data_IF_485036125591
#
_entry.id   IF_485036125591
#
_cell.length_a   1.000
_cell.length_b   1.000
_cell.length_c   1.000
_cell.angle_alpha   90.00
_cell.angle_beta   90.00
_cell.angle_gamma   90.00
#
_symmetry.space_group_name_H-M   'P 1'
#
loop_
_entity.id
_entity.type
_entity.pdbx_description
1 polymer ?
2 polymer ?
3 non-polymer ?
4 non-polymer ?
5 water ?
#
# COMPACT_ATOMS: atom_id res chain seq x y z
N UNK A 3 -18.44 -7.35 19.87
CA UNK A 3 -18.20 -8.48 18.99
C UNK A 3 -19.52 -9.18 18.67
N UNK A 4 -19.50 -10.04 17.66
CA UNK A 4 -20.71 -10.72 17.20
C UNK A 4 -21.06 -11.82 18.20
N UNK A 5 -22.28 -11.75 18.75
CA UNK A 5 -22.80 -12.75 19.68
C UNK A 5 -24.08 -13.36 19.11
N UNK A 6 -24.67 -14.27 19.88
CA UNK A 6 -25.92 -14.90 19.45
C UNK A 6 -27.08 -13.92 19.43
N UNK A 7 -26.99 -12.84 20.20
CA UNK A 7 -28.02 -11.81 20.20
C UNK A 7 -27.77 -10.72 19.17
N UNK A 8 -26.61 -10.72 18.51
CA UNK A 8 -26.30 -9.70 17.52
C UNK A 8 -27.28 -9.78 16.35
N UNK A 9 -27.82 -8.63 15.96
CA UNK A 9 -28.69 -8.53 14.79
C UNK A 9 -27.85 -8.08 13.60
N UNK A 10 -27.94 -8.83 12.50
CA UNK A 10 -27.19 -8.52 11.29
C UNK A 10 -28.09 -7.77 10.33
N UNK A 11 -27.73 -6.52 10.02
CA UNK A 11 -28.47 -5.75 9.04
C UNK A 11 -28.37 -6.39 7.67
N UNK A 12 -29.50 -6.84 7.14
CA UNK A 12 -29.58 -7.50 5.83
C UNK A 12 -28.67 -8.73 5.76
N UNK A 13 -28.51 -9.41 6.89
CA UNK A 13 -27.72 -10.62 6.94
C UNK A 13 -28.25 -11.61 7.96
N UNK A 14 -27.48 -12.64 8.26
CA UNK A 14 -27.87 -13.65 9.23
C UNK A 14 -26.63 -14.18 9.93
N UNK A 15 -26.81 -14.63 11.17
CA UNK A 15 -25.72 -15.18 11.97
C UNK A 15 -25.35 -16.57 11.50
N UNK A 16 -24.04 -16.85 11.50
CA UNK A 16 -23.53 -18.19 11.30
C UNK A 16 -22.52 -18.49 12.39
N UNK A 17 -22.22 -19.77 12.57
CA UNK A 17 -21.39 -20.24 13.67
C UNK A 17 -20.36 -21.23 13.16
N UNK A 18 -19.10 -21.02 13.54
CA UNK A 18 -18.04 -21.98 13.34
C UNK A 18 -17.58 -22.48 14.70
N UNK A 19 -16.48 -23.25 14.71
CA UNK A 19 -16.07 -23.91 15.94
C UNK A 19 -15.67 -22.91 17.02
N UNK A 20 -15.20 -21.72 16.64
CA UNK A 20 -14.66 -20.81 17.61
C UNK A 20 -15.18 -19.38 17.62
N UNK A 21 -16.15 -19.06 16.76
CA UNK A 21 -16.67 -17.70 16.72
C UNK A 21 -18.00 -17.68 15.98
N UNK A 22 -18.65 -16.52 16.02
CA UNK A 22 -19.85 -16.22 15.25
C UNK A 22 -19.56 -15.04 14.34
N UNK A 23 -20.26 -14.98 13.21
CA UNK A 23 -20.11 -13.85 12.29
C UNK A 23 -21.37 -13.71 11.45
N UNK A 24 -21.59 -12.50 10.95
CA UNK A 24 -22.70 -12.23 10.05
C UNK A 24 -22.33 -12.61 8.62
N UNK A 25 -23.28 -13.22 7.92
CA UNK A 25 -23.16 -13.55 6.50
C UNK A 25 -24.26 -12.83 5.75
N UNK A 26 -23.92 -12.25 4.61
CA UNK A 26 -24.83 -11.36 3.90
C UNK A 26 -25.86 -12.13 3.08
N UNK A 27 -27.00 -11.49 2.85
CA UNK A 27 -28.06 -12.06 2.03
C UNK A 27 -27.78 -11.80 0.55
N UNK A 28 -28.24 -12.73 -0.29
CA UNK A 28 -28.19 -12.61 -1.74
C UNK A 28 -26.80 -12.26 -2.25
N UNK A 29 -26.64 -11.06 -2.81
CA UNK A 29 -25.39 -10.62 -3.39
C UNK A 29 -24.81 -9.41 -2.68
N UNK A 30 -25.18 -9.18 -1.43
CA UNK A 30 -24.69 -8.02 -0.70
C UNK A 30 -23.26 -8.28 -0.20
N UNK A 31 -22.65 -7.23 0.36
CA UNK A 31 -21.30 -7.30 0.88
C UNK A 31 -21.26 -6.66 2.27
N UNK A 32 -20.31 -7.11 3.09
CA UNK A 32 -20.13 -6.56 4.43
C UNK A 32 -19.44 -5.21 4.37
N UNK A 33 -19.99 -4.23 5.09
CA UNK A 33 -19.35 -2.93 5.23
C UNK A 33 -18.73 -2.84 6.62
N UNK A 34 -19.33 -3.55 7.58
CA UNK A 34 -18.75 -3.79 8.89
C UNK A 34 -19.14 -5.20 9.31
N UNK A 35 -18.85 -5.55 10.56
CA UNK A 35 -19.09 -6.92 11.00
C UNK A 35 -20.57 -7.29 11.07
N UNK A 36 -21.46 -6.30 11.14
CA UNK A 36 -22.87 -6.56 11.36
C UNK A 36 -23.79 -5.88 10.34
N UNK A 37 -23.24 -5.35 9.25
CA UNK A 37 -24.06 -4.63 8.27
C UNK A 37 -23.68 -5.06 6.87
N UNK A 38 -24.69 -5.36 6.05
CA UNK A 38 -24.51 -5.74 4.65
C UNK A 38 -25.19 -4.70 3.77
N UNK A 39 -24.56 -4.40 2.63
CA UNK A 39 -25.06 -3.39 1.71
C UNK A 39 -24.76 -3.84 0.29
N UNK A 40 -25.42 -3.17 -0.66
CA UNK A 40 -25.19 -3.45 -2.08
C UNK A 40 -23.81 -2.94 -2.50
N UNK A 41 -23.10 -3.74 -3.29
CA UNK A 41 -21.80 -3.37 -3.80
C UNK A 41 -21.93 -2.59 -5.10
N UNK A 42 -21.01 -1.65 -5.30
CA UNK A 42 -20.91 -0.97 -6.57
C UNK A 42 -20.07 -1.81 -7.52
N UNK A 43 -20.39 -1.75 -8.81
CA UNK A 43 -19.68 -2.54 -9.79
C UNK A 43 -18.44 -1.85 -10.33
N UNK A 44 -18.43 -0.52 -10.39
CA UNK A 44 -17.30 0.24 -10.89
C UNK A 44 -16.97 1.36 -9.92
N UNK A 45 -15.69 1.48 -9.56
CA UNK A 45 -15.25 2.60 -8.74
C UNK A 45 -15.01 3.82 -9.61
N UNK A 46 -15.63 4.94 -9.25
CA UNK A 46 -15.44 6.20 -9.96
C UNK A 46 -15.83 7.33 -9.01
N UNK A 47 -15.94 8.54 -9.56
CA UNK A 47 -16.21 9.71 -8.73
C UNK A 47 -17.57 9.62 -8.05
N UNK A 48 -18.54 8.95 -8.69
CA UNK A 48 -19.89 8.86 -8.15
C UNK A 48 -20.02 7.80 -7.06
N UNK A 49 -19.06 6.89 -6.94
CA UNK A 49 -19.15 5.79 -5.98
C UNK A 49 -18.05 5.82 -4.93
N UNK A 50 -17.45 6.99 -4.69
CA UNK A 50 -16.38 7.11 -3.71
C UNK A 50 -16.93 6.82 -2.32
N UNK A 51 -16.15 6.07 -1.53
CA UNK A 51 -16.47 5.63 -0.18
C UNK A 51 -17.64 4.66 -0.11
N UNK A 52 -18.13 4.15 -1.28
CA UNK A 52 -19.16 3.13 -1.26
C UNK A 52 -18.54 1.74 -1.30
N UNK A 53 -19.21 0.73 -0.76
CA UNK A 53 -18.60 -0.61 -0.70
C UNK A 53 -18.51 -1.25 -2.09
N UNK A 54 -17.39 -1.94 -2.32
CA UNK A 54 -17.14 -2.68 -3.55
C UNK A 54 -16.78 -4.13 -3.26
N UNK A 55 -17.07 -4.60 -2.06
CA UNK A 55 -16.70 -5.93 -1.63
C UNK A 55 -16.66 -6.00 -0.12
N UNK A 56 -16.47 -7.22 0.38
CA UNK A 56 -16.39 -7.44 1.82
C UNK A 56 -15.26 -6.62 2.43
N UNK A 57 -15.62 -5.66 3.27
CA UNK A 57 -14.67 -4.79 3.96
C UNK A 57 -13.80 -4.01 2.97
N UNK A 58 -14.41 -3.61 1.85
CA UNK A 58 -13.73 -2.87 0.81
C UNK A 58 -14.56 -1.66 0.41
N UNK A 59 -13.88 -0.55 0.10
CA UNK A 59 -14.54 0.67 -0.34
C UNK A 59 -13.77 1.27 -1.51
N UNK A 60 -14.48 1.99 -2.36
CA UNK A 60 -13.82 2.69 -3.45
C UNK A 60 -13.04 3.87 -2.90
N UNK A 61 -11.77 3.97 -3.30
CA UNK A 61 -10.86 4.98 -2.77
C UNK A 61 -10.45 5.91 -3.90
N UNK A 62 -10.55 7.21 -3.65
CA UNK A 62 -10.03 8.22 -4.56
C UNK A 62 -8.52 8.24 -4.46
N UNK A 63 -7.84 8.00 -5.58
CA UNK A 63 -6.38 7.96 -5.63
C UNK A 63 -5.90 9.25 -6.27
N UNK A 64 -5.31 10.13 -5.46
CA UNK A 64 -4.80 11.39 -5.96
C UNK A 64 -3.62 11.16 -6.90
N UNK A 65 -3.69 11.79 -8.07
CA UNK A 65 -2.62 11.65 -9.03
C UNK A 65 -2.85 12.58 -10.21
N UNK A 66 -2.06 12.39 -11.25
CA UNK A 66 -2.16 13.16 -12.50
C UNK A 66 -2.48 12.17 -13.61
N UNK A 67 -3.77 11.90 -13.87
CA UNK A 67 -4.94 12.45 -13.18
C UNK A 67 -5.43 11.59 -12.01
N UNK A 68 -6.50 12.05 -11.35
CA UNK A 68 -7.09 11.30 -10.26
C UNK A 68 -7.67 10.00 -10.81
N UNK A 69 -7.51 8.92 -10.03
CA UNK A 69 -8.08 7.62 -10.38
C UNK A 69 -8.84 7.08 -9.16
N UNK A 70 -9.47 5.92 -9.33
CA UNK A 70 -10.28 5.30 -8.29
C UNK A 70 -10.02 3.81 -8.26
N UNK A 71 -9.87 3.26 -7.05
CA UNK A 71 -9.56 1.85 -6.88
C UNK A 71 -10.36 1.30 -5.71
N UNK A 72 -10.63 -0.01 -5.78
CA UNK A 72 -11.30 -0.72 -4.69
C UNK A 72 -10.23 -1.31 -3.77
N UNK A 73 -10.22 -0.84 -2.51
CA UNK A 73 -9.20 -1.24 -1.56
C UNK A 73 -9.84 -1.64 -0.23
N UNK A 74 -9.15 -2.52 0.51
CA UNK A 74 -9.64 -2.98 1.80
C UNK A 74 -9.58 -1.86 2.82
N UNK A 75 -10.53 -1.89 3.76
CA UNK A 75 -10.60 -0.92 4.83
C UNK A 75 -9.37 -1.01 5.73
N UNK A 76 -9.25 -0.02 6.63
CA UNK A 76 -8.17 -0.01 7.61
C UNK A 76 -8.20 -1.28 8.46
N UNK A 77 -7.04 -1.91 8.62
CA UNK A 77 -6.93 -3.13 9.38
C UNK A 77 -7.08 -4.40 8.58
N UNK A 78 -7.30 -4.31 7.27
CA UNK A 78 -7.47 -5.47 6.42
C UNK A 78 -6.43 -5.47 5.31
N UNK A 79 -6.10 -6.67 4.83
CA UNK A 79 -5.17 -6.86 3.73
C UNK A 79 -5.80 -7.79 2.71
N UNK A 80 -5.54 -7.53 1.43
CA UNK A 80 -6.14 -8.29 0.34
C UNK A 80 -5.27 -9.50 0.04
N UNK A 81 -5.81 -10.69 0.32
CA UNK A 81 -5.11 -11.95 0.07
C UNK A 81 -5.98 -12.79 -0.84
N UNK A 82 -5.46 -13.13 -2.02
CA UNK A 82 -6.23 -13.84 -3.05
C UNK A 82 -7.52 -13.09 -3.36
N UNK A 83 -7.43 -11.77 -3.43
CA UNK A 83 -8.56 -10.88 -3.75
C UNK A 83 -9.70 -11.04 -2.74
N UNK A 84 -9.35 -11.20 -1.47
CA UNK A 84 -10.30 -11.24 -0.37
C UNK A 84 -9.69 -10.48 0.80
N UNK A 85 -10.43 -9.52 1.35
CA UNK A 85 -9.94 -8.74 2.48
C UNK A 85 -10.06 -9.56 3.77
N UNK A 86 -8.95 -9.68 4.50
CA UNK A 86 -8.91 -10.37 5.78
C UNK A 86 -8.10 -9.52 6.75
N UNK A 87 -8.28 -9.73 8.06
CA UNK A 87 -7.49 -8.98 9.05
C UNK A 87 -6.00 -9.13 8.79
N UNK A 88 -5.26 -8.03 9.03
CA UNK A 88 -3.82 -8.01 8.76
C UNK A 88 -3.10 -9.11 9.53
N UNK A 89 -3.54 -9.39 10.76
CA UNK A 89 -2.94 -10.42 11.58
C UNK A 89 -3.15 -11.83 11.04
N UNK A 90 -3.99 -11.99 10.02
CA UNK A 90 -4.25 -13.28 9.42
C UNK A 90 -3.54 -13.45 8.08
N UNK A 91 -2.57 -12.60 7.77
CA UNK A 91 -1.94 -12.60 6.45
C UNK A 91 -1.32 -13.95 6.13
N UNK A 92 -0.50 -14.49 7.04
CA UNK A 92 0.24 -15.71 6.79
C UNK A 92 -0.26 -16.89 7.62
N UNK A 93 -1.51 -16.84 8.06
CA UNK A 93 -2.09 -17.93 8.83
C UNK A 93 -2.73 -18.93 7.88
N UNK A 94 -2.34 -20.20 8.01
CA UNK A 94 -2.92 -21.29 7.25
C UNK A 94 -3.68 -22.18 8.22
N UNK A 95 -4.98 -22.38 7.97
CA UNK A 95 -5.82 -23.13 8.89
C UNK A 95 -6.35 -24.44 8.33
N UNK A 96 -6.42 -24.58 7.01
CA UNK A 96 -6.98 -25.78 6.42
C UNK A 96 -8.50 -25.79 6.47
N UNK A 97 -9.07 -26.73 7.25
CA UNK A 97 -10.52 -26.85 7.37
C UNK A 97 -11.08 -25.79 8.32
N UNK A 98 -10.83 -24.53 7.97
CA UNK A 98 -11.29 -23.43 8.78
C UNK A 98 -10.85 -22.11 8.19
N UNK A 99 -10.97 -21.06 9.00
CA UNK A 99 -10.57 -19.73 8.61
C UNK A 99 -9.89 -19.04 9.77
N UNK A 100 -9.05 -18.07 9.46
CA UNK A 100 -8.36 -17.29 10.47
C UNK A 100 -9.21 -16.11 10.91
N UNK A 101 -9.26 -15.88 12.22
CA UNK A 101 -9.98 -14.73 12.78
C UNK A 101 -9.04 -14.00 13.72
N UNK A 102 -9.43 -12.77 14.05
CA UNK A 102 -8.64 -11.94 14.95
C UNK A 102 -8.88 -12.34 16.39
N UNK A 103 -7.79 -12.54 17.13
CA UNK A 103 -7.84 -12.87 18.56
C UNK A 103 -7.33 -11.68 19.36
N UNK A 104 -8.14 -11.23 20.33
CA UNK A 104 -7.81 -10.07 21.14
C UNK A 104 -7.63 -10.41 22.61
N UNK A 105 -7.47 -11.70 22.93
CA UNK A 105 -7.31 -12.13 24.32
C UNK A 105 -5.88 -12.02 24.82
N UNK A 106 -4.89 -11.99 23.94
CA UNK A 106 -3.50 -11.85 24.30
C UNK A 106 -3.11 -10.38 24.33
N UNK A 107 -1.98 -10.03 24.97
CA UNK A 107 -1.58 -8.61 25.02
C UNK A 107 -1.38 -7.98 23.65
N UNK A 108 -1.06 -8.77 22.61
CA UNK A 108 -0.96 -8.26 21.26
C UNK A 108 -1.96 -9.00 20.38
N UNK A 109 -2.48 -8.29 19.37
CA UNK A 109 -3.42 -8.91 18.44
C UNK A 109 -2.77 -10.06 17.69
N UNK A 110 -3.51 -11.16 17.57
CA UNK A 110 -3.02 -12.37 16.93
C UNK A 110 -4.10 -12.94 16.04
N UNK A 111 -3.69 -13.81 15.11
CA UNK A 111 -4.62 -14.58 14.31
C UNK A 111 -4.73 -16.00 14.87
N UNK A 112 -5.97 -16.47 14.97
CA UNK A 112 -6.25 -17.83 15.44
C UNK A 112 -7.19 -18.50 14.45
N UNK A 113 -7.11 -19.83 14.39
CA UNK A 113 -7.93 -20.60 13.47
C UNK A 113 -9.26 -20.93 14.12
N UNK A 114 -10.34 -20.63 13.41
CA UNK A 114 -11.68 -21.06 13.77
C UNK A 114 -12.12 -22.09 12.73
N UNK A 115 -12.53 -23.25 13.20
CA UNK A 115 -12.67 -24.44 12.36
C UNK A 115 -14.11 -24.63 11.88
N UNK A 116 -14.22 -25.33 10.74
CA UNK A 116 -15.51 -25.79 10.26
C UNK A 116 -16.18 -26.69 11.29
N UNK A 117 -17.51 -26.68 11.28
CA UNK A 117 -18.26 -27.57 12.16
C UNK A 117 -17.82 -29.00 11.91
N UNK A 118 -17.47 -29.70 12.98
CA UNK A 118 -16.91 -31.03 12.88
C UNK A 118 -15.40 -31.08 13.08
N UNK A 119 -14.73 -29.94 13.03
CA UNK A 119 -13.30 -29.86 13.24
C UNK A 119 -13.00 -28.94 14.43
N UNK A 120 -11.84 -29.17 15.05
CA UNK A 120 -11.38 -28.35 16.18
C UNK A 120 -9.89 -28.12 16.04
N UNK A 121 -9.36 -27.09 16.71
CA UNK A 121 -7.91 -26.86 16.67
C UNK A 121 -7.13 -28.07 17.18
N UNK A 122 -6.06 -28.39 16.45
CA UNK A 122 -5.21 -29.55 16.75
C UNK A 122 -3.94 -29.03 17.42
N UNK A 123 -3.87 -29.20 18.75
CA UNK A 123 -2.70 -28.75 19.50
C UNK A 123 -1.42 -29.37 18.95
N UNK A 124 -1.50 -30.60 18.43
CA UNK A 124 -0.35 -31.27 17.85
C UNK A 124 -0.03 -30.80 16.43
N UNK A 125 -0.71 -29.79 15.93
CA UNK A 125 -0.49 -29.28 14.57
C UNK A 125 -0.64 -27.76 14.55
N UNK A 126 0.00 -27.09 15.51
CA UNK A 126 0.01 -25.63 15.61
C UNK A 126 -1.40 -25.04 15.67
N UNK A 127 -2.33 -25.75 16.32
CA UNK A 127 -3.72 -25.33 16.48
C UNK A 127 -4.41 -25.10 15.14
N UNK A 128 -4.01 -25.84 14.11
CA UNK A 128 -4.72 -25.78 12.85
C UNK A 128 -5.95 -26.70 12.91
N UNK A 129 -6.82 -26.54 11.93
CA UNK A 129 -8.12 -27.24 11.93
C UNK A 129 -7.98 -28.59 11.24
N UNK A 130 -7.25 -29.49 11.91
CA UNK A 130 -6.96 -30.80 11.37
C UNK A 130 -7.33 -31.91 12.34
N UNK A 131 -8.16 -31.62 13.35
CA UNK A 131 -8.60 -32.60 14.33
C UNK A 131 -10.12 -32.62 14.36
N UNK A 132 -10.69 -33.82 14.39
CA UNK A 132 -12.14 -33.96 14.42
C UNK A 132 -12.67 -33.71 15.82
N UNK A 133 -13.71 -32.89 15.93
CA UNK A 133 -14.32 -32.58 17.21
C UNK A 133 -15.72 -32.05 17.01
N UNK A 134 -16.49 -32.05 18.09
CA UNK A 134 -17.88 -31.66 18.04
C UNK A 134 -18.07 -30.25 18.60
N UNK A 135 -18.99 -29.49 17.98
CA UNK A 135 -19.35 -28.16 18.42
C UNK A 135 -20.86 -28.08 18.52
N UNK A 136 -21.36 -27.63 19.67
CA UNK A 136 -22.80 -27.46 19.86
C UNK A 136 -23.27 -26.15 19.26
N UNK A 137 -24.36 -26.20 18.51
CA UNK A 137 -24.92 -24.98 17.93
C UNK A 137 -25.52 -24.11 19.02
N UNK A 138 -25.09 -22.85 19.07
CA UNK A 138 -25.56 -21.89 20.04
C UNK A 138 -26.52 -20.87 19.45
N UNK A 139 -26.82 -20.96 18.16
CA UNK A 139 -27.71 -20.00 17.52
C UNK A 139 -29.13 -20.15 18.05
N UNK A 140 -29.83 -19.03 18.16
CA UNK A 140 -31.21 -19.01 18.63
C UNK A 140 -32.10 -18.75 17.42
N UNK A 141 -32.67 -19.81 16.87
CA UNK A 141 -33.46 -19.72 15.66
C UNK A 141 -34.93 -19.49 15.98
N UNK A 142 -35.68 -19.08 14.95
CA UNK A 142 -37.11 -18.85 15.12
C UNK A 142 -37.81 -20.13 15.53
N UNK A 143 -38.76 -20.00 16.45
CA UNK A 143 -39.51 -21.15 16.92
C UNK A 143 -40.59 -21.52 15.90
N UNK A 144 -40.80 -22.83 15.74
CA UNK A 144 -41.84 -23.41 14.89
C UNK A 144 -41.52 -23.27 13.40
N UNK A 145 -40.58 -22.38 13.05
CA UNK A 145 -40.26 -22.13 11.65
C UNK A 145 -38.83 -22.43 11.25
N UNK A 146 -37.87 -22.39 12.18
CA UNK A 146 -36.47 -22.57 11.83
C UNK A 146 -35.80 -23.54 12.81
N UNK A 147 -34.70 -24.12 12.34
CA UNK A 147 -33.91 -25.05 13.14
C UNK A 147 -32.44 -24.92 12.74
N UNK A 148 -31.56 -25.14 13.70
CA UNK A 148 -30.13 -25.02 13.44
C UNK A 148 -29.60 -26.28 12.76
N UNK A 149 -28.92 -26.10 11.63
CA UNK A 149 -28.32 -27.19 10.87
C UNK A 149 -26.95 -26.76 10.38
N UNK A 150 -26.09 -27.74 10.10
CA UNK A 150 -24.74 -27.48 9.60
C UNK A 150 -24.75 -27.64 8.08
N UNK A 151 -24.31 -26.58 7.38
CA UNK A 151 -24.22 -26.60 5.93
C UNK A 151 -22.90 -25.95 5.53
N UNK A 152 -22.15 -26.62 4.65
CA UNK A 152 -20.88 -26.11 4.13
C UNK A 152 -19.91 -25.73 5.26
N UNK A 153 -19.97 -26.46 6.37
CA UNK A 153 -19.03 -26.26 7.45
C UNK A 153 -19.43 -25.23 8.49
N UNK A 154 -20.61 -24.61 8.37
CA UNK A 154 -21.07 -23.62 9.34
C UNK A 154 -22.45 -24.01 9.83
N UNK A 155 -22.79 -23.56 11.04
CA UNK A 155 -24.15 -23.65 11.54
C UNK A 155 -24.93 -22.42 11.09
N UNK A 156 -26.19 -22.64 10.70
CA UNK A 156 -27.10 -21.55 10.39
C UNK A 156 -28.53 -22.02 10.61
N UNK A 157 -29.42 -21.06 10.78
CA UNK A 157 -30.84 -21.36 10.95
C UNK A 157 -31.45 -21.69 9.60
N UNK A 158 -31.95 -22.91 9.45
CA UNK A 158 -32.54 -23.38 8.22
C UNK A 158 -34.06 -23.48 8.37
N UNK A 159 -34.77 -23.22 7.28
CA UNK A 159 -36.23 -23.31 7.28
C UNK A 159 -36.66 -24.77 7.32
N UNK A 160 -37.58 -25.08 8.23
CA UNK A 160 -38.13 -26.44 8.31
C UNK A 160 -38.93 -26.76 7.05
N UNK A 161 -39.14 -28.06 6.85
CA UNK A 161 -39.96 -28.52 5.72
C UNK A 161 -41.39 -28.01 5.87
N UNK A 162 -41.87 -27.28 4.86
CA UNK A 162 -43.20 -26.74 4.88
C UNK A 162 -43.33 -25.35 5.44
N UNK A 163 -42.31 -24.84 6.14
CA UNK A 163 -42.29 -23.48 6.63
C UNK A 163 -41.42 -22.61 5.73
N UNK A 164 -41.76 -22.63 4.44
CA UNK A 164 -40.96 -21.97 3.42
C UNK A 164 -41.23 -20.47 3.39
N UNK B 3 7.14 0.19 13.11
CA UNK B 3 6.03 0.41 12.20
C UNK B 3 6.41 0.08 10.75
N UNK B 4 6.10 1.01 9.84
CA UNK B 4 6.38 0.78 8.42
C UNK B 4 7.88 0.66 8.21
N UNK B 5 8.29 -0.43 7.56
CA UNK B 5 9.71 -0.70 7.30
C UNK B 5 9.88 -1.35 5.95
N UNK B 6 10.92 -0.93 5.23
CA UNK B 6 11.30 -1.49 3.94
C UNK B 6 12.80 -1.74 3.98
N UNK B 7 13.20 -3.00 3.80
CA UNK B 7 14.61 -3.40 3.87
C UNK B 7 14.98 -4.09 2.57
N UNK B 8 15.94 -3.51 1.85
CA UNK B 8 16.40 -4.05 0.59
C UNK B 8 17.54 -5.05 0.80
N UNK B 9 17.71 -5.95 -0.16
CA UNK B 9 18.75 -6.96 -0.11
C UNK B 9 19.13 -7.36 -1.53
N UNK B 10 20.32 -7.96 -1.66
CA UNK B 10 20.76 -8.54 -2.90
C UNK B 10 21.74 -7.72 -3.71
N UNK B 11 22.21 -6.59 -3.18
CA UNK B 11 23.14 -5.77 -3.93
C UNK B 11 24.57 -6.27 -3.87
N UNK B 12 25.38 -5.81 -4.81
CA UNK B 12 26.77 -6.21 -4.87
C UNK B 12 27.38 -5.83 -6.22
N UNK B 13 28.58 -6.36 -6.45
CA UNK B 13 29.34 -6.10 -7.66
C UNK B 13 29.03 -7.20 -8.67
N UNK B 14 28.77 -6.80 -9.93
CA UNK B 14 28.46 -7.73 -11.01
C UNK B 14 29.19 -7.27 -12.25
N UNK B 15 29.59 -8.21 -13.08
CA UNK B 15 30.25 -7.90 -14.34
C UNK B 15 29.21 -7.58 -15.41
N UNK B 16 29.55 -6.70 -16.36
CA UNK B 16 28.58 -6.32 -17.40
C UNK B 16 28.12 -7.53 -18.21
N UNK B 17 26.81 -7.66 -18.36
CA UNK B 17 26.21 -8.76 -19.08
C UNK B 17 25.53 -9.80 -18.21
N UNK B 18 25.81 -9.84 -16.91
CA UNK B 18 25.25 -10.86 -16.04
C UNK B 18 24.00 -10.33 -15.33
N UNK B 19 23.46 -11.13 -14.43
CA UNK B 19 22.17 -10.84 -13.80
C UNK B 19 22.33 -10.63 -12.29
N UNK B 20 21.25 -10.14 -11.68
CA UNK B 20 21.19 -9.90 -10.24
C UNK B 20 19.75 -9.67 -9.81
N UNK B 21 19.33 -10.29 -8.72
CA UNK B 21 17.97 -10.15 -8.22
C UNK B 21 17.97 -9.44 -6.88
N UNK B 22 17.20 -8.35 -6.79
CA UNK B 22 17.07 -7.58 -5.57
C UNK B 22 15.75 -7.92 -4.88
N UNK B 23 15.75 -7.79 -3.56
CA UNK B 23 14.57 -8.06 -2.75
C UNK B 23 14.28 -6.89 -1.84
N UNK B 24 13.05 -6.83 -1.36
CA UNK B 24 12.62 -5.77 -0.44
C UNK B 24 11.55 -6.36 0.47
N UNK B 25 11.95 -6.74 1.68
CA UNK B 25 11.02 -7.28 2.67
C UNK B 25 10.27 -6.12 3.33
N UNK B 26 8.94 -6.15 3.25
CA UNK B 26 8.11 -5.09 3.80
C UNK B 26 7.43 -5.55 5.08
N UNK B 27 7.34 -4.65 6.05
CA UNK B 27 6.66 -4.92 7.30
C UNK B 27 6.07 -3.62 7.84
N UNK B 28 4.96 -3.73 8.56
CA UNK B 28 4.31 -2.60 9.17
C UNK B 28 3.09 -2.03 8.46
N UNK B 29 2.62 -2.64 7.39
CA UNK B 29 1.45 -2.11 6.68
C UNK B 29 0.80 -3.24 5.89
N UNK B 30 -0.39 -2.93 5.36
CA UNK B 30 -1.12 -3.88 4.52
C UNK B 30 -0.44 -3.95 3.16
N UNK B 31 0.34 -5.02 2.95
CA UNK B 31 1.18 -5.11 1.75
C UNK B 31 0.36 -5.06 0.47
N UNK B 32 -0.86 -5.60 0.48
CA UNK B 32 -1.70 -5.64 -0.70
C UNK B 32 -2.46 -4.38 -1.01
N UNK B 33 -2.41 -3.36 -0.17
CA UNK B 33 -3.14 -2.12 -0.41
C UNK B 33 -2.25 -0.99 -0.91
N UNK B 34 -1.02 -1.28 -1.32
CA UNK B 34 -0.10 -0.23 -1.75
C UNK B 34 0.64 -0.65 -3.02
N UNK B 35 0.68 0.26 -4.00
CA UNK B 35 1.62 0.11 -5.10
C UNK B 35 3.05 0.17 -4.59
N UNK B 36 3.94 -0.59 -5.23
CA UNK B 36 5.34 -0.67 -4.86
C UNK B 36 6.21 -0.33 -6.06
N UNK B 37 7.24 0.48 -5.83
CA UNK B 37 8.12 0.94 -6.90
C UNK B 37 9.58 0.68 -6.54
N UNK B 38 10.42 0.65 -7.57
CA UNK B 38 11.87 0.69 -7.43
C UNK B 38 12.37 1.98 -8.05
N UNK B 39 13.27 2.67 -7.33
CA UNK B 39 13.88 3.92 -7.77
C UNK B 39 15.39 3.82 -7.56
N UNK B 40 16.16 4.25 -8.55
CA UNK B 40 17.62 4.19 -8.46
C UNK B 40 18.24 5.58 -8.53
N UNK B 41 19.45 5.68 -7.98
CA UNK B 41 20.17 6.95 -7.94
C UNK B 41 21.64 6.66 -8.22
N UNK B 42 22.16 7.17 -9.34
CA UNK B 42 23.56 7.00 -9.69
C UNK B 42 24.42 7.95 -8.88
N UNK B 43 25.71 7.62 -8.70
CA UNK B 43 26.58 8.49 -7.90
C UNK B 43 26.58 9.92 -8.41
N UNK B 44 26.27 10.85 -7.52
CA UNK B 44 26.29 12.27 -7.82
C UNK B 44 25.11 12.79 -8.61
N UNK B 45 24.06 11.99 -8.81
CA UNK B 45 22.93 12.38 -9.64
C UNK B 45 21.64 12.33 -8.82
N UNK B 46 20.52 12.58 -9.51
CA UNK B 46 19.22 12.60 -8.88
C UNK B 46 18.54 11.25 -8.94
N UNK B 47 17.27 11.25 -8.56
CA UNK B 47 16.48 10.03 -8.51
C UNK B 47 16.01 9.65 -9.91
N UNK B 48 15.86 8.33 -10.12
CA UNK B 48 15.46 7.80 -11.41
C UNK B 48 14.50 6.64 -11.17
N UNK B 49 13.24 6.81 -11.59
CA UNK B 49 12.24 5.76 -11.39
C UNK B 49 12.51 4.58 -12.30
N UNK B 50 12.37 3.38 -11.76
CA UNK B 50 12.72 2.14 -12.45
C UNK B 50 11.47 1.36 -12.86
N UNK B 51 10.60 1.04 -11.91
CA UNK B 51 9.44 0.20 -12.17
C UNK B 51 8.41 0.39 -11.07
N UNK B 52 7.20 -0.08 -11.34
CA UNK B 52 6.10 -0.05 -10.36
C UNK B 52 5.25 -1.29 -10.57
N UNK B 53 4.65 -1.78 -9.48
CA UNK B 53 3.70 -2.89 -9.53
C UNK B 53 2.46 -2.48 -8.75
N UNK B 54 1.30 -2.85 -9.27
CA UNK B 54 0.03 -2.42 -8.70
C UNK B 54 -0.26 -3.14 -7.39
N UNK B 55 -1.07 -2.48 -6.56
CA UNK B 55 -1.39 -3.01 -5.23
C UNK B 55 -2.01 -4.39 -5.31
N UNK B 56 -2.93 -4.60 -6.26
CA UNK B 56 -3.58 -5.90 -6.40
C UNK B 56 -2.84 -6.80 -7.38
N UNK B 57 -1.91 -6.27 -8.14
CA UNK B 57 -1.11 -7.06 -9.05
C UNK B 57 -1.62 -7.11 -10.46
N UNK B 58 -2.34 -6.09 -10.92
CA UNK B 58 -2.91 -6.11 -12.24
C UNK B 58 -2.02 -5.45 -13.29
N UNK B 59 -1.10 -4.59 -12.88
CA UNK B 59 -0.31 -3.82 -13.83
C UNK B 59 1.15 -3.79 -13.41
N UNK B 60 2.03 -3.78 -14.41
CA UNK B 60 3.45 -3.57 -14.21
C UNK B 60 3.95 -2.58 -15.24
N UNK B 61 4.63 -1.53 -14.79
CA UNK B 61 5.18 -0.51 -15.69
C UNK B 61 6.67 -0.34 -15.41
N UNK B 62 7.40 0.05 -16.46
CA UNK B 62 8.86 0.12 -16.41
C UNK B 62 9.34 1.38 -17.12
N UNK B 63 10.54 1.82 -16.76
CA UNK B 63 11.20 2.90 -17.47
C UNK B 63 11.79 2.39 -18.78
N UNK B 64 11.87 3.28 -19.77
CA UNK B 64 12.38 2.89 -21.09
C UNK B 64 13.81 2.38 -21.02
N UNK B 65 14.61 2.92 -20.10
CA UNK B 65 16.02 2.52 -20.01
C UNK B 65 16.18 1.08 -19.54
N UNK B 66 15.16 0.50 -18.90
CA UNK B 66 15.23 -0.86 -18.38
C UNK B 66 14.22 -1.78 -19.05
N UNK B 67 13.50 -1.28 -20.06
CA UNK B 67 12.49 -2.07 -20.73
C UNK B 67 13.10 -3.30 -21.39
N UNK B 68 12.53 -4.47 -21.11
CA UNK B 68 13.02 -5.70 -21.67
C UNK B 68 14.18 -6.33 -20.93
N UNK B 69 14.70 -5.69 -19.88
CA UNK B 69 15.79 -6.22 -19.10
C UNK B 69 15.46 -6.43 -17.63
N UNK B 70 14.62 -5.58 -17.05
CA UNK B 70 14.23 -5.69 -15.65
C UNK B 70 12.80 -6.20 -15.55
N UNK B 71 12.52 -6.91 -14.45
CA UNK B 71 11.19 -7.45 -14.18
C UNK B 71 10.86 -7.27 -12.71
N UNK B 72 9.76 -6.58 -12.41
CA UNK B 72 9.31 -6.37 -11.04
C UNK B 72 8.30 -7.45 -10.70
N UNK B 73 8.32 -7.89 -9.44
CA UNK B 73 7.42 -8.94 -8.98
C UNK B 73 7.12 -8.72 -7.51
N UNK B 74 6.07 -9.39 -7.04
CA UNK B 74 5.75 -9.39 -5.62
C UNK B 74 5.18 -10.76 -5.24
N UNK B 75 5.75 -11.34 -4.20
CA UNK B 75 5.20 -12.56 -3.62
C UNK B 75 4.36 -12.11 -2.44
N UNK B 76 3.06 -11.89 -2.71
CA UNK B 76 2.17 -11.29 -1.74
C UNK B 76 2.21 -12.05 -0.41
N UNK B 77 2.40 -13.37 -0.46
CA UNK B 77 2.44 -14.14 0.78
C UNK B 77 3.60 -13.68 1.67
N UNK B 78 4.82 -13.74 1.15
CA UNK B 78 6.00 -13.40 1.96
C UNK B 78 6.15 -11.91 2.21
N UNK B 79 5.27 -11.06 1.65
CA UNK B 79 5.36 -9.61 1.77
C UNK B 79 6.73 -9.11 1.30
N UNK B 80 7.09 -9.52 0.09
CA UNK B 80 8.41 -9.25 -0.48
C UNK B 80 8.26 -8.75 -1.90
N UNK B 81 9.04 -7.71 -2.23
CA UNK B 81 9.07 -7.12 -3.56
C UNK B 81 10.39 -7.49 -4.22
N UNK B 82 10.33 -7.96 -5.46
CA UNK B 82 11.50 -8.41 -6.18
C UNK B 82 11.77 -7.52 -7.39
N UNK B 83 13.03 -7.47 -7.80
CA UNK B 83 13.43 -6.83 -9.05
C UNK B 83 14.50 -7.70 -9.70
N UNK B 84 14.12 -8.38 -10.78
CA UNK B 84 15.06 -9.19 -11.55
C UNK B 84 15.73 -8.34 -12.61
N UNK B 85 17.06 -8.33 -12.60
CA UNK B 85 17.85 -7.49 -13.50
C UNK B 85 18.72 -8.38 -14.38
N UNK B 86 18.41 -8.45 -15.67
CA UNK B 86 19.20 -9.19 -16.64
C UNK B 86 19.93 -8.21 -17.57
N UNK B 87 21.00 -8.70 -18.18
CA UNK B 87 21.83 -7.93 -19.11
C UNK B 87 22.23 -6.59 -18.47
N UNK B 88 22.98 -6.68 -17.38
CA UNK B 88 23.38 -5.49 -16.65
C UNK B 88 24.43 -4.69 -17.43
N UNK B 89 24.44 -3.39 -17.19
CA UNK B 89 25.35 -2.48 -17.87
C UNK B 89 25.95 -1.53 -16.85
N UNK B 90 27.09 -0.95 -17.21
CA UNK B 90 27.71 0.06 -16.35
C UNK B 90 26.77 1.23 -16.10
N UNK B 91 25.84 1.48 -17.02
CA UNK B 91 24.83 2.50 -16.83
C UNK B 91 23.91 2.20 -15.65
N UNK B 92 23.84 0.95 -15.22
CA UNK B 92 22.94 0.54 -14.14
C UNK B 92 23.55 0.70 -12.75
N UNK B 93 24.81 1.11 -12.66
CA UNK B 93 25.44 1.34 -11.36
C UNK B 93 24.71 2.45 -10.61
N UNK B 94 24.14 2.11 -9.46
CA UNK B 94 23.34 3.04 -8.68
C UNK B 94 22.96 2.38 -7.36
N UNK B 95 22.47 3.20 -6.44
CA UNK B 95 21.78 2.71 -5.25
C UNK B 95 20.31 2.54 -5.61
N UNK B 96 19.76 1.36 -5.31
CA UNK B 96 18.38 1.04 -5.62
C UNK B 96 17.55 1.07 -4.35
N UNK B 97 16.49 1.88 -4.35
CA UNK B 97 15.54 1.95 -3.26
C UNK B 97 14.23 1.31 -3.68
N UNK B 98 13.64 0.52 -2.79
CA UNK B 98 12.23 0.15 -2.95
C UNK B 98 11.40 1.21 -2.23
N UNK B 99 10.37 1.69 -2.91
CA UNK B 99 9.54 2.77 -2.39
C UNK B 99 8.08 2.33 -2.39
N UNK B 100 7.35 2.77 -1.38
CA UNK B 100 5.94 2.44 -1.24
C UNK B 100 5.09 3.66 -1.56
N UNK B 101 4.02 3.46 -2.33
CA UNK B 101 3.07 4.52 -2.57
C UNK B 101 2.06 4.60 -1.44
N UNK B 102 1.47 5.78 -1.27
CA UNK B 102 0.48 5.99 -0.22
C UNK B 102 -0.80 5.22 -0.55
N UNK B 103 -1.65 5.08 0.47
CA UNK B 103 -2.91 4.35 0.29
C UNK B 103 -3.82 5.05 -0.71
N UNK B 104 -3.81 6.39 -0.73
CA UNK B 104 -4.76 7.15 -1.53
C UNK B 104 -4.07 8.20 -2.41
N UNK B 105 -2.81 7.97 -2.80
CA UNK B 105 -2.15 8.88 -3.71
C UNK B 105 -0.96 8.19 -4.35
N UNK B 106 -0.50 8.77 -5.45
CA UNK B 106 0.67 8.27 -6.17
C UNK B 106 1.98 8.66 -5.52
N UNK B 107 1.95 9.43 -4.44
CA UNK B 107 3.17 9.85 -3.76
C UNK B 107 3.89 8.65 -3.16
N UNK B 108 5.21 8.67 -3.22
CA UNK B 108 6.04 7.62 -2.62
C UNK B 108 6.32 8.02 -1.18
N UNK B 109 5.46 7.58 -0.26
CA UNK B 109 5.48 8.10 1.10
C UNK B 109 6.43 7.35 2.02
N UNK B 110 6.96 6.20 1.60
CA UNK B 110 7.95 5.48 2.41
C UNK B 110 9.03 4.87 1.52
N UNK B 111 10.28 4.99 1.97
CA UNK B 111 11.45 4.57 1.20
C UNK B 111 12.33 3.66 2.04
N UNK B 112 12.95 2.69 1.38
CA UNK B 112 14.01 1.92 2.00
C UNK B 112 15.32 2.68 2.02
N UNK B 113 16.30 2.12 2.72
CA UNK B 113 17.60 2.78 2.84
C UNK B 113 18.49 2.54 1.63
N UNK B 114 18.16 1.58 0.78
CA UNK B 114 18.86 1.38 -0.47
C UNK B 114 19.94 0.32 -0.39
N UNK B 115 20.23 -0.30 -1.53
CA UNK B 115 21.34 -1.22 -1.69
C UNK B 115 22.11 -0.86 -2.95
N UNK B 116 23.43 -0.96 -2.88
CA UNK B 116 24.30 -0.53 -3.95
C UNK B 116 24.51 -1.66 -4.95
N UNK B 117 24.38 -1.34 -6.24
CA UNK B 117 24.70 -2.26 -7.33
C UNK B 117 25.79 -1.64 -8.17
N UNK B 118 26.90 -2.34 -8.34
CA UNK B 118 28.06 -1.84 -9.06
C UNK B 118 28.35 -2.78 -10.22
N UNK B 119 28.20 -2.27 -11.44
CA UNK B 119 28.46 -3.03 -12.65
C UNK B 119 29.81 -2.58 -13.20
N UNK B 120 30.83 -3.42 -13.01
CA UNK B 120 32.19 -3.06 -13.39
C UNK B 120 32.92 -4.28 -13.92
N UNK B 121 33.94 -4.04 -14.73
CA UNK B 121 34.80 -5.10 -15.24
C UNK B 121 36.26 -4.77 -14.99
N UNK B 142 8.53 14.47 -23.51
CA UNK B 142 8.70 15.90 -23.28
C UNK B 142 9.01 16.16 -21.81
N UNK B 143 9.83 17.18 -21.54
CA UNK B 143 10.18 17.47 -20.14
C UNK B 143 8.97 17.92 -19.35
N UNK B 144 8.80 17.32 -18.16
CA UNK B 144 7.64 17.60 -17.33
C UNK B 144 8.04 18.52 -16.18
N UNK B 145 9.26 18.33 -15.66
CA UNK B 145 9.66 18.90 -14.37
C UNK B 145 11.07 19.45 -14.46
N UNK B 146 11.33 20.50 -13.67
CA UNK B 146 12.62 21.19 -13.71
C UNK B 146 12.86 21.91 -12.39
N UNK B 147 14.05 21.74 -11.81
CA UNK B 147 14.50 22.40 -10.59
C UNK B 147 15.85 23.04 -10.81
N UNK B 148 16.12 24.17 -10.13
CA UNK B 148 17.47 24.72 -10.16
C UNK B 148 18.45 23.80 -9.44
N UNK B 149 19.70 23.75 -9.88
CA UNK B 149 20.63 22.76 -9.32
C UNK B 149 20.99 22.98 -7.86
N UNK B 150 21.00 24.23 -7.39
CA UNK B 150 21.45 24.51 -6.03
C UNK B 150 20.68 25.69 -5.45
N UNK B 151 20.76 25.82 -4.14
CA UNK B 151 20.20 26.95 -3.41
C UNK B 151 20.92 27.07 -2.08
N UNK B 152 20.95 28.28 -1.53
CA UNK B 152 21.64 28.52 -0.27
C UNK B 152 20.85 29.52 0.56
N UNK B 153 21.12 29.51 1.86
CA UNK B 153 20.49 30.42 2.81
C UNK B 153 21.25 30.35 4.13
N UNK B 154 21.12 31.43 4.90
CA UNK B 154 21.77 31.52 6.20
C UNK B 154 20.86 30.96 7.29
N UNK B 155 21.48 30.58 8.40
CA UNK B 155 20.74 29.99 9.52
C UNK B 155 19.65 30.94 10.01
N UNK B 156 18.48 30.39 10.28
CA UNK B 156 17.35 31.17 10.76
C UNK B 156 16.59 31.94 9.71
N UNK B 157 17.02 31.91 8.46
CA UNK B 157 16.35 32.63 7.40
C UNK B 157 15.29 31.73 6.74
N UNK B 158 14.64 32.24 5.71
CA UNK B 158 13.64 31.51 4.96
C UNK B 158 14.13 31.22 3.55
N UNK B 159 13.79 30.05 3.03
CA UNK B 159 14.19 29.64 1.70
C UNK B 159 13.00 29.02 0.98
N UNK B 160 12.83 29.39 -0.29
CA UNK B 160 11.78 28.83 -1.14
C UNK B 160 12.44 28.08 -2.29
N UNK B 161 12.16 26.78 -2.40
CA UNK B 161 12.66 25.96 -3.49
C UNK B 161 11.61 25.89 -4.59
N UNK B 162 12.06 25.98 -5.83
CA UNK B 162 11.16 26.10 -6.97
C UNK B 162 11.20 24.83 -7.81
N UNK B 163 10.03 24.40 -8.27
CA UNK B 163 9.88 23.30 -9.21
C UNK B 163 8.90 23.76 -10.29
N UNK B 164 9.36 23.76 -11.54
CA UNK B 164 8.62 24.37 -12.64
C UNK B 164 8.12 23.31 -13.60
N UNK B 165 6.82 23.33 -13.88
CA UNK B 165 6.19 22.43 -14.82
C UNK B 165 6.15 23.04 -16.22
N UNK B 166 5.97 22.17 -17.21
CA UNK B 166 5.66 22.64 -18.56
C UNK B 166 4.20 23.04 -18.65
N UNK B 167 3.90 23.95 -19.59
CA UNK B 167 2.53 24.45 -19.71
C UNK B 167 1.55 23.33 -20.06
N UNK B 168 2.02 22.28 -20.74
CA UNK B 168 1.15 21.16 -21.06
C UNK B 168 0.70 20.37 -19.84
N UNK B 169 1.36 20.57 -18.70
CA UNK B 169 1.03 19.89 -17.47
C UNK B 169 0.81 20.91 -16.36
N UNK B 170 0.18 22.04 -16.70
CA UNK B 170 0.04 23.15 -15.78
C UNK B 170 -0.77 22.80 -14.54
N UNK B 171 -1.62 21.78 -14.63
CA UNK B 171 -2.50 21.46 -13.53
C UNK B 171 -1.99 20.29 -12.68
N UNK B 172 -0.73 19.90 -12.86
CA UNK B 172 -0.21 18.71 -12.20
C UNK B 172 0.18 19.02 -10.76
N UNK B 173 0.00 18.02 -9.90
CA UNK B 173 0.53 18.03 -8.56
C UNK B 173 1.92 17.42 -8.55
N UNK B 174 2.77 17.93 -7.66
CA UNK B 174 4.14 17.45 -7.55
C UNK B 174 4.43 17.06 -6.11
N UNK B 175 5.30 16.07 -5.96
CA UNK B 175 5.79 15.59 -4.69
C UNK B 175 7.17 16.18 -4.43
N UNK B 176 7.44 16.47 -3.15
CA UNK B 176 8.75 16.91 -2.70
C UNK B 176 9.35 15.84 -1.80
N UNK B 177 10.65 15.59 -1.99
CA UNK B 177 11.39 14.61 -1.19
C UNK B 177 12.65 15.25 -0.64
N UNK B 178 13.02 14.85 0.57
CA UNK B 178 14.23 15.32 1.23
C UNK B 178 15.22 14.18 1.37
N UNK B 179 16.45 14.41 0.95
CA UNK B 179 17.51 13.41 1.09
C UNK B 179 18.63 14.03 1.91
N UNK B 180 18.71 13.68 3.18
CA UNK B 180 19.81 14.11 4.02
C UNK B 180 21.12 13.55 3.48
N UNK B 181 22.24 14.22 3.74
CA UNK B 181 23.52 13.74 3.21
C UNK B 181 23.88 12.39 3.79
N UNK B 182 24.20 11.44 2.90
CA UNK B 182 24.54 10.09 3.30
C UNK B 182 23.36 9.18 3.55
N UNK B 183 22.13 9.67 3.44
CA UNK B 183 20.93 8.89 3.69
C UNK B 183 20.09 8.82 2.41
N UNK B 184 19.01 8.04 2.49
CA UNK B 184 18.07 7.95 1.40
C UNK B 184 16.99 9.01 1.52
N UNK B 185 16.20 9.18 0.47
CA UNK B 185 15.15 10.19 0.48
C UNK B 185 14.02 9.84 1.43
N UNK B 186 13.23 10.87 1.76
CA UNK B 186 11.99 10.72 2.51
C UNK B 186 10.97 11.69 1.95
N UNK B 187 9.69 11.33 2.09
CA UNK B 187 8.62 12.13 1.53
C UNK B 187 8.31 13.33 2.42
N UNK B 188 8.11 14.48 1.81
CA UNK B 188 7.83 15.71 2.55
C UNK B 188 6.37 16.09 2.39
N UNK B 189 5.97 16.47 1.17
CA UNK B 189 4.64 17.00 0.93
C UNK B 189 4.34 16.96 -0.56
N UNK B 190 3.05 16.81 -0.88
CA UNK B 190 2.56 16.93 -2.25
C UNK B 190 1.75 18.21 -2.37
N UNK B 191 2.07 19.03 -3.36
CA UNK B 191 1.43 20.33 -3.55
C UNK B 191 0.77 20.35 -4.93
N UNK B 192 -0.49 20.80 -4.98
CA UNK B 192 -1.21 20.94 -6.21
C UNK B 192 -1.49 22.39 -6.56
N UNK B 193 -2.27 22.57 -7.63
CA UNK B 193 -2.72 23.91 -8.00
C UNK B 193 -3.43 24.57 -6.84
N UNK B 194 -3.20 25.87 -6.69
CA UNK B 194 -3.72 26.60 -5.56
C UNK B 194 -2.88 26.51 -4.30
N UNK B 195 -1.78 25.77 -4.33
CA UNK B 195 -0.97 25.58 -3.14
C UNK B 195 -1.64 24.72 -2.08
N UNK B 196 -2.39 23.72 -2.51
CA UNK B 196 -3.13 22.86 -1.59
C UNK B 196 -2.24 21.68 -1.22
N UNK B 197 -2.07 21.45 0.08
CA UNK B 197 -1.37 20.27 0.56
C UNK B 197 -2.25 19.05 0.27
N UNK B 198 -1.86 18.24 -0.70
CA UNK B 198 -2.63 17.05 -1.04
C UNK B 198 -2.35 15.91 -0.09
N UNK B 199 -1.09 15.76 0.33
CA UNK B 199 -0.71 14.75 1.31
C UNK B 199 0.59 15.20 1.96
N UNK B 200 0.81 14.72 3.19
CA UNK B 200 1.98 15.13 3.96
C UNK B 200 2.66 13.90 4.54
N UNK B 201 4.00 13.91 4.53
CA UNK B 201 4.76 12.80 5.06
C UNK B 201 4.86 12.82 6.58
N UNK B 202 5.39 11.72 7.11
CA UNK B 202 5.52 11.56 8.55
C UNK B 202 6.79 12.23 9.06
N UNK B 203 6.71 12.80 10.26
CA UNK B 203 7.87 13.41 10.88
C UNK B 203 8.37 14.68 10.22
N UNK B 204 7.48 15.43 9.56
CA UNK B 204 7.85 16.67 8.89
C UNK B 204 7.60 17.83 9.84
N UNK B 205 8.60 18.67 10.12
CA UNK B 205 8.39 19.77 11.06
C UNK B 205 7.54 20.87 10.45
N UNK B 206 6.93 21.67 11.35
CA UNK B 206 6.04 22.74 10.92
C UNK B 206 6.76 23.83 10.14
N UNK B 207 8.09 23.89 10.22
CA UNK B 207 8.83 24.88 9.45
C UNK B 207 8.70 24.67 7.94
N UNK B 208 8.25 23.50 7.50
CA UNK B 208 8.12 23.21 6.08
C UNK B 208 6.70 23.50 5.61
N UNK B 209 6.60 24.20 4.49
CA UNK B 209 5.31 24.55 3.89
C UNK B 209 5.44 24.49 2.38
N UNK B 210 4.30 24.58 1.68
CA UNK B 210 4.30 24.56 0.22
C UNK B 210 3.45 25.72 -0.30
N UNK B 211 3.72 26.09 -1.55
CA UNK B 211 3.03 27.18 -2.24
C UNK B 211 2.96 26.82 -3.72
N UNK B 212 2.19 27.60 -4.47
CA UNK B 212 2.09 27.39 -5.91
C UNK B 212 1.81 28.73 -6.57
N UNK B 213 2.14 28.80 -7.87
CA UNK B 213 1.89 30.00 -8.65
C UNK B 213 2.06 29.62 -10.13
N UNK B 214 0.94 29.44 -10.81
CA UNK B 214 0.97 29.16 -12.24
C UNK B 214 1.62 27.83 -12.52
N UNK B 215 2.75 27.87 -13.24
CA UNK B 215 3.50 26.68 -13.55
C UNK B 215 4.47 26.26 -12.45
N UNK B 216 4.66 27.10 -11.43
CA UNK B 216 5.63 26.84 -10.38
C UNK B 216 4.97 26.16 -9.18
N UNK B 217 5.72 25.25 -8.57
CA UNK B 217 5.40 24.67 -7.27
C UNK B 217 6.57 24.93 -6.34
N UNK B 218 6.27 25.28 -5.10
CA UNK B 218 7.29 25.71 -4.15
C UNK B 218 7.26 24.87 -2.90
N UNK B 219 8.44 24.63 -2.35
CA UNK B 219 8.63 24.11 -1.00
C UNK B 219 9.38 25.17 -0.22
N UNK B 220 8.79 25.65 0.87
CA UNK B 220 9.36 26.72 1.66
C UNK B 220 9.76 26.20 3.04
N UNK B 221 10.86 26.74 3.54
CA UNK B 221 11.38 26.40 4.86
C UNK B 221 11.66 27.69 5.62
N UNK B 222 11.11 27.80 6.82
CA UNK B 222 11.37 28.93 7.70
C UNK B 222 12.24 28.49 8.86
N UNK B 223 12.99 29.43 9.42
CA UNK B 223 13.91 29.18 10.52
C UNK B 223 14.82 27.99 10.20
N UNK B 224 15.61 28.17 9.14
CA UNK B 224 16.44 27.09 8.61
C UNK B 224 17.44 26.62 9.64
N UNK B 225 17.63 25.30 9.71
CA UNK B 225 18.54 24.65 10.63
C UNK B 225 19.66 23.97 9.85
N UNK B 226 20.69 23.55 10.58
CA UNK B 226 21.78 22.80 9.95
C UNK B 226 21.30 21.47 9.38
N UNK B 227 20.25 20.90 9.99
CA UNK B 227 19.69 19.64 9.53
C UNK B 227 18.85 19.79 8.27
N UNK B 228 18.54 21.02 7.86
CA UNK B 228 17.84 21.25 6.59
C UNK B 228 18.77 21.19 5.39
N UNK B 229 20.08 21.14 5.60
CA UNK B 229 21.05 20.93 4.54
C UNK B 229 20.81 19.56 3.91
N UNK B 230 20.27 19.55 2.68
CA UNK B 230 19.86 18.31 2.05
C UNK B 230 19.74 18.55 0.55
N UNK B 231 19.55 17.46 -0.17
CA UNK B 231 19.17 17.49 -1.57
C UNK B 231 17.65 17.30 -1.65
N UNK B 232 16.94 18.31 -2.16
CA UNK B 232 15.48 18.25 -2.27
C UNK B 232 15.08 17.94 -3.70
N UNK B 233 14.26 16.90 -3.86
CA UNK B 233 13.89 16.36 -5.16
C UNK B 233 12.40 16.58 -5.43
N UNK B 234 12.09 17.06 -6.63
CA UNK B 234 10.72 17.22 -7.10
C UNK B 234 10.34 16.03 -7.98
N UNK B 235 9.11 15.53 -7.80
CA UNK B 235 8.62 14.41 -8.57
C UNK B 235 7.14 14.50 -8.86
N UNK B 236 6.68 13.70 -9.83
CA UNK B 236 5.29 13.69 -10.23
C UNK B 236 5.00 12.43 -11.07
N UNK B 237 3.81 11.86 -10.89
CA UNK B 237 3.36 10.74 -11.70
C UNK B 237 2.67 11.24 -12.96
N UNK B 238 2.65 10.39 -13.98
CA UNK B 238 2.10 10.75 -15.28
C UNK B 238 1.41 9.50 -15.84
N UNK B 239 0.09 9.43 -15.68
CA UNK B 239 -0.62 8.23 -16.08
C UNK B 239 -1.54 8.40 -17.28
N UNK B 240 -0.99 8.80 -18.42
CA UNK B 240 -1.80 9.00 -19.61
C UNK B 240 -2.17 7.68 -20.28
N UNK B 241 -3.41 7.58 -20.71
CA UNK B 241 -3.86 6.38 -21.40
C UNK B 241 -3.74 5.17 -20.51
N UNK B 242 -3.14 4.11 -21.04
CA UNK B 242 -2.85 2.92 -20.25
C UNK B 242 -1.35 2.79 -20.03
N UNK B 243 -0.69 3.89 -19.70
CA UNK B 243 0.74 3.90 -19.48
C UNK B 243 1.07 4.81 -18.31
N UNK B 244 1.98 4.36 -17.46
CA UNK B 244 2.35 5.07 -16.25
C UNK B 244 3.83 5.41 -16.29
N UNK B 245 4.18 6.57 -15.74
CA UNK B 245 5.56 7.00 -15.66
C UNK B 245 5.67 7.96 -14.49
N UNK B 246 6.70 7.78 -13.67
CA UNK B 246 7.04 8.72 -12.62
C UNK B 246 8.31 9.46 -13.00
N UNK B 247 8.27 10.79 -12.94
CA UNK B 247 9.38 11.63 -13.32
C UNK B 247 9.92 12.36 -12.10
N UNK B 248 11.23 12.61 -12.11
CA UNK B 248 11.93 13.35 -11.08
C UNK B 248 12.67 14.52 -11.71
N UNK B 249 12.73 15.63 -10.98
CA UNK B 249 13.62 16.71 -11.32
C UNK B 249 15.06 16.35 -11.02
N UNK B 250 15.95 17.31 -11.26
CA UNK B 250 17.38 17.05 -11.08
C UNK B 250 17.80 17.09 -9.61
N UNK B 251 16.97 17.63 -8.73
CA UNK B 251 17.34 17.80 -7.34
C UNK B 251 17.99 19.14 -7.06
N UNK B 252 17.56 19.83 -6.00
CA UNK B 252 18.13 21.10 -5.59
C UNK B 252 18.95 20.87 -4.33
N UNK B 253 20.28 20.98 -4.44
CA UNK B 253 21.16 20.79 -3.30
C UNK B 253 21.24 22.08 -2.49
N UNK B 254 20.82 22.01 -1.22
CA UNK B 254 20.70 23.18 -0.37
C UNK B 254 21.86 23.20 0.62
N UNK B 255 22.56 24.34 0.67
CA UNK B 255 23.66 24.56 1.61
C UNK B 255 23.22 25.59 2.64
N UNK B 256 23.44 25.27 3.92
CA UNK B 256 23.08 26.17 5.00
C UNK B 256 24.34 26.89 5.47
N UNK B 257 24.32 28.22 5.40
CA UNK B 257 25.46 29.03 5.79
C UNK B 257 25.36 29.40 7.27
N UNK B 258 26.50 29.36 7.96
CA UNK B 258 26.54 29.66 9.37
C UNK B 258 26.46 28.42 10.23
X LIG C 1 -5.38 18.07 -15.64
X LIG C 1 -6.29 17.15 -14.85
X LIG C 1 -6.96 16.17 -15.79
X LIG C 1 -7.88 16.92 -16.74
X LIG C 1 -7.05 17.89 -17.57
X LIG C 1 -7.59 19.31 -17.59
X LIG C 1 -5.47 16.85 -12.54
X LIG C 1 -4.69 15.93 -11.63
X LIG C 1 -5.57 16.44 -13.80
X LIG C 1 -7.71 15.22 -15.03
X LIG C 1 -8.55 15.98 -17.59
X LIG C 1 -5.68 17.99 -17.11
X LIG C 1 -8.71 19.41 -18.45
X LIG C 1 -5.96 17.90 -12.14
X LIG D 1 -9.48 17.28 -6.58
X LIG D 1 -9.70 17.24 -5.14
X LIG D 1 -8.92 16.00 -7.04
X LIG D 1 -8.53 18.35 -6.92
X LIG D 1 -10.76 17.53 -7.25
X LIG E 1 3.52 -6.93 9.70
X LIG E 1 4.36 -7.00 10.90
X LIG E 1 2.22 -7.52 10.00
X LIG E 1 3.33 -5.53 9.30
X LIG E 1 4.17 -7.63 8.59
#
# INVERSE_FOLDING_TARGET
TGKVTVDTVCKRGFLIQMSGHLECKCENDLVLVNEETCEEKVLKCDEKTVNKPCGDFSKCIKIDGNPVSYACKCNLGYDMVNNVCIPNECKQVTCGNGKCILDTSNPVKTGVCSCNIGKVPNVQDQNKCSKDGETKCSLKCLKEQETCKAVDGIYKCDCKDGFIIDQESSICTGTKHHHHHH
TGQVQLVESGGGVVQPGRSLRLSCAASGFSFGSHDMSWVRQAPGKGLDWVAVIWYDGSKKYYADSVKGRFTISRDSSKKTLYLQMNTLRAEDTAVYYCARAAYDSRSLDYWGHGTLVTISSGGGGSGGGGSGGGGSGGGGSQPVLTQPPSASASLGASLSLTCTLSSAYSNYSVDWYQQRPGKGPRFVMRVGTGGIVRSKGDGIPDRFSVLASGLNRYLTIQNIQEEDESDYHCGADHGSGSNFLYVFGTGTKVTVLGTKHHHHHH
NAG C1 C2 C3 C4 C5 C6 C7 C8 N2 O3 O4 O5 O6 O7
SO4 S O1 O2 O3 O4
SO4 S O1 O2 O3 O4
#
